data_IF_226822559020
#
_entry.id   IF_226822559020
#
_cell.length_a   1.000
_cell.length_b   1.000
_cell.length_c   1.000
_cell.angle_alpha   90.00
_cell.angle_beta   90.00
_cell.angle_gamma   90.00
#
_symmetry.space_group_name_H-M   'P 1'
#
loop_
_entity.id
_entity.type
_entity.pdbx_description
1 polymer ?
#
# COMPACT_ATOMS: atom_id res chain seq x y z
N UNK A 1 -4.53 -1.66 4.17
CA UNK A 1 -3.46 -2.41 2.99
C UNK A 1 -2.98 -2.61 4.32
N UNK A 2 -1.73 -4.07 3.83
CA UNK A 2 -0.45 -4.54 5.08
C UNK A 2 0.52 -3.57 4.19
N UNK A 3 1.42 -3.78 5.49
CA UNK A 3 2.87 -3.31 4.57
C UNK A 3 3.98 -4.05 5.62
N UNK A 4 4.91 -4.37 5.00
CA UNK A 4 6.10 -4.84 6.34
C UNK A 4 6.90 -4.34 6.49
N UNK A 5 6.51 -2.50 6.57
CA UNK A 5 7.88 -1.44 6.43
C UNK A 5 8.87 -2.27 6.57
N UNK A 6 9.56 -2.53 5.44
CA UNK A 6 10.82 -2.45 5.00
C UNK A 6 11.66 -1.36 4.40
N UNK A 7 11.74 -0.07 4.51
CA UNK A 7 11.71 0.76 3.91
C UNK A 7 12.63 0.71 2.68
N UNK A 8 13.87 0.46 3.33
CA UNK A 8 14.98 0.25 2.82
C UNK A 8 15.26 -1.37 1.70
N UNK A 9 14.14 -1.93 1.30
CA UNK A 9 13.96 -3.55 1.23
C UNK A 9 14.31 -3.31 -0.58
N UNK A 10 14.37 -2.55 -1.24
CA UNK A 10 14.52 -2.26 -2.69
C UNK A 10 16.07 -2.29 -2.86
N UNK A 11 16.44 -1.58 -1.74
CA UNK A 11 18.13 -1.39 -2.10
C UNK A 11 18.69 -2.63 -1.20
N UNK A 12 18.20 -3.24 -0.51
CA UNK A 12 19.14 -4.12 0.33
C UNK A 12 19.04 -5.77 -0.43
N UNK A 13 17.69 -5.33 -1.18
CA UNK A 13 17.55 -7.01 -1.77
C UNK A 13 18.00 -6.63 -3.83
N UNK A 14 17.96 -5.41 -3.70
CA UNK A 14 18.35 -5.28 -6.02
C UNK A 14 19.39 -4.57 -5.73
N UNK A 15 20.15 -3.76 -4.40
CA UNK A 15 21.12 -3.21 -4.93
C UNK A 15 22.68 -3.00 -4.94
N UNK A 16 23.72 -2.95 -5.51
CA UNK A 16 24.61 -3.46 -6.29
C UNK A 16 25.86 -3.76 -4.98
N UNK A 17 25.41 -3.20 -3.80
CA UNK A 17 26.40 -4.15 -2.73
C UNK A 17 25.75 -5.23 -2.55
N UNK A 18 26.50 -6.46 -3.24
CA UNK A 18 25.91 -7.78 -2.41
C UNK A 18 26.56 -8.25 -1.35
N UNK A 19 25.59 -7.56 -0.39
CA UNK A 19 25.55 -8.51 1.14
C UNK A 19 24.16 -9.00 1.01
N UNK A 20 25.09 -10.41 1.11
CA UNK A 20 23.89 -11.55 0.88
C UNK A 20 23.03 -12.07 2.06
N UNK A 21 23.61 -11.43 3.36
CA UNK A 21 23.36 -11.29 4.68
C UNK A 21 22.65 -10.33 5.33
N UNK A 22 22.53 -9.39 4.61
CA UNK A 22 21.50 -8.12 4.69
C UNK A 22 20.48 -8.47 3.81
N UNK A 23 20.26 -8.79 3.01
CA UNK A 23 19.29 -9.23 2.50
C UNK A 23 18.45 -10.49 2.52
N UNK A 24 19.67 -11.79 3.30
CA UNK A 24 18.37 -12.62 4.28
C UNK A 24 18.03 -12.42 5.25
N UNK A 25 18.25 -11.84 6.04
CA UNK A 25 18.24 -10.47 7.42
C UNK A 25 16.40 -9.92 7.07
N UNK A 26 16.92 -9.53 5.80
CA UNK A 26 15.45 -8.22 5.51
C UNK A 26 14.35 -9.47 4.94
N UNK A 27 14.74 -10.56 3.89
CA UNK A 27 13.92 -11.48 3.51
C UNK A 27 13.42 -12.60 5.01
N UNK A 28 14.12 -12.58 5.67
CA UNK A 28 13.21 -13.63 6.76
C UNK A 28 12.35 -12.60 7.66
N UNK A 29 12.69 -11.33 8.21
CA UNK A 29 11.92 -10.10 8.78
C UNK A 29 10.44 -10.19 7.91
N UNK A 30 10.70 -9.90 7.08
CA UNK A 30 9.42 -9.96 5.63
C UNK A 30 8.90 -11.03 5.67
N UNK A 31 9.08 -12.44 5.85
CA UNK A 31 8.41 -12.95 5.95
C UNK A 31 8.01 -13.66 7.54
N UNK A 32 8.62 -13.21 8.33
CA UNK A 32 7.87 -13.46 9.63
C UNK A 32 6.42 -12.32 9.84
N UNK A 33 6.60 -10.96 9.00
CA UNK A 33 5.38 -9.91 9.06
C UNK A 33 4.80 -10.33 8.17
N UNK A 34 4.85 -10.90 6.71
CA UNK A 34 3.55 -11.66 6.01
C UNK A 34 2.94 -12.92 7.21
N UNK A 35 3.64 -13.98 8.00
CA UNK A 35 2.95 -14.95 7.96
C UNK A 35 2.06 -14.25 9.52
N UNK A 36 2.72 -13.30 10.03
CA UNK A 36 1.27 -12.56 11.41
C UNK A 36 0.06 -12.28 10.84
N UNK A 37 0.31 -12.02 9.39
CA UNK A 37 -1.01 -11.54 8.74
C UNK A 37 -2.36 -12.84 8.56
N UNK A 38 -1.73 -13.74 7.78
CA UNK A 38 -2.49 -15.04 7.75
C UNK A 38 -2.46 -15.61 9.29
N UNK A 39 -1.61 -15.77 10.28
CA UNK A 39 -2.02 -15.95 11.43
C UNK A 39 -2.93 -15.32 12.48
N UNK A 40 -3.09 -13.85 12.03
CA UNK A 40 -4.01 -12.96 12.27
C UNK A 40 -5.91 -13.41 12.18
N UNK A 41 -5.43 -13.54 10.63
CA UNK A 41 -6.69 -13.87 9.59
C UNK A 41 -7.29 -15.19 9.86
N UNK A 42 -6.47 -16.14 10.65
CA UNK A 42 -7.11 -17.55 10.68
C UNK A 42 -6.69 -18.01 9.34
N UNK A 43 -6.22 -17.85 8.19
CA UNK A 43 -5.73 -18.68 7.04
C UNK A 43 -4.56 -19.02 6.55
N UNK A 44 -4.50 -20.22 5.94
CA UNK A 44 -3.56 -21.19 5.73
C UNK A 44 -2.99 -20.51 4.09
N UNK A 45 -2.08 -19.75 3.77
CA UNK A 45 -2.21 -19.68 2.37
C UNK A 45 -1.54 -20.85 1.55
N UNK A 46 -2.05 -21.41 0.27
CA UNK A 46 -1.23 -21.79 -0.76
C UNK A 46 -0.41 -20.97 -1.62
N UNK A 47 0.96 -21.05 -0.92
CA UNK A 47 1.65 -20.30 -1.66
C UNK A 47 2.21 -20.68 -3.32
N UNK A 48 2.21 -19.18 -4.10
CA UNK A 48 2.49 -19.20 -5.07
C UNK A 48 3.63 -17.91 -5.35
N UNK A 49 4.72 -18.34 -6.23
CA UNK A 49 5.67 -17.23 -6.29
C UNK A 49 5.92 -17.03 -7.78
N UNK A 50 6.76 -16.25 -8.35
CA UNK A 50 7.42 -16.31 -9.48
C UNK A 50 8.66 -16.40 -9.68
N UNK A 51 8.29 -18.13 -10.00
CA UNK A 51 10.02 -18.73 -10.43
C UNK A 51 11.22 -17.65 -10.94
N UNK A 52 12.68 -18.00 -10.62
CA UNK A 52 13.55 -17.52 -11.29
C UNK A 52 13.36 -17.83 -12.82
N UNK A 53 13.99 -16.93 -13.39
CA UNK A 53 13.77 -16.83 -15.02
C UNK A 53 14.97 -18.18 -15.65
N UNK A 54 14.60 -19.44 -15.62
CA UNK A 54 16.16 -20.11 -15.94
C UNK A 54 16.20 -19.19 -17.39
N UNK A 55 17.63 -18.35 -17.81
CA UNK A 55 17.78 -17.60 -19.12
C UNK A 55 19.07 -18.71 -19.02
N UNK A 56 18.86 -19.70 -20.37
CA UNK A 56 19.65 -20.57 -20.57
C UNK A 56 20.43 -21.45 -19.79
N UNK A 57 21.10 -22.59 -20.57
CA UNK A 57 21.74 -23.47 -19.33
C UNK A 57 23.31 -22.09 -18.70
N UNK A 58 23.25 -21.42 -19.74
CA UNK A 58 25.13 -20.90 -19.14
C UNK A 58 24.97 -19.27 -18.32
N UNK A 59 23.36 -19.02 -18.30
CA UNK A 59 23.51 -17.68 -17.00
C UNK A 59 23.14 -18.60 -15.86
N UNK A 60 24.41 -17.76 -14.41
CA UNK A 60 24.32 -18.17 -13.15
C UNK A 60 22.85 -17.84 -12.92
N UNK A 61 21.98 -18.30 -11.73
CA UNK A 61 21.17 -18.19 -11.36
C UNK A 61 21.61 -17.12 -9.83
N UNK A 62 21.39 -15.58 -9.98
CA UNK A 62 22.05 -14.67 -8.93
C UNK A 62 20.78 -14.62 -7.41
N UNK A 63 21.31 -14.25 -6.32
CA UNK A 63 20.54 -14.36 -5.69
C UNK A 63 19.34 -13.38 -5.57
N UNK A 64 19.07 -12.39 -6.60
CA UNK A 64 18.02 -11.13 -6.79
C UNK A 64 17.23 -12.12 -7.62
N UNK A 65 17.06 -13.01 -8.51
CA UNK A 65 16.58 -13.76 -9.30
C UNK A 65 15.61 -14.76 -8.28
N UNK A 66 16.27 -15.30 -7.20
CA UNK A 66 15.64 -16.18 -6.27
C UNK A 66 15.32 -15.57 -5.21
N UNK A 67 15.37 -14.10 -4.91
CA UNK A 67 14.14 -13.51 -3.79
C UNK A 67 12.94 -13.97 -3.45
N UNK A 68 11.88 -13.98 -4.90
CA UNK A 68 10.61 -14.29 -4.77
C UNK A 68 10.37 -15.97 -4.21
N UNK A 69 11.40 -17.05 -4.45
CA UNK A 69 11.55 -17.92 -3.97
C UNK A 69 12.09 -18.23 -2.50
N UNK A 70 13.00 -17.27 -2.04
CA UNK A 70 13.85 -17.48 -0.46
C UNK A 70 12.53 -16.90 -0.09
N UNK A 71 11.48 -15.52 -0.20
CA UNK A 71 10.37 -14.62 0.70
C UNK A 71 9.15 -16.09 0.59
N UNK A 72 9.23 -16.92 -0.57
CA UNK A 72 7.99 -17.93 -0.29
C UNK A 72 8.23 -18.99 0.65
N UNK A 73 9.54 -19.49 0.68
CA UNK A 73 10.46 -20.77 2.05
C UNK A 73 10.11 -20.09 3.02
N UNK A 74 10.42 -18.76 3.17
CA UNK A 74 10.50 -18.06 4.43
C UNK A 74 8.63 -18.31 5.12
N UNK A 75 7.85 -17.28 3.75
CA UNK A 75 6.51 -17.45 4.47
C UNK A 75 6.67 -18.71 4.83
N UNK A 76 6.46 -19.57 3.86
CA UNK A 76 5.83 -21.35 4.28
C UNK A 76 6.37 -21.75 5.81
N UNK A 77 7.99 -21.42 6.07
CA UNK A 77 8.27 -21.81 7.27
C UNK A 77 7.83 -20.90 8.70
N UNK A 78 7.35 -20.47 8.47
CA UNK A 78 6.64 -19.65 9.41
C UNK A 78 5.20 -19.97 9.84
N UNK A 79 4.48 -20.33 8.22
CA UNK A 79 3.06 -20.76 8.38
C UNK A 79 2.96 -22.19 9.32
N UNK A 80 4.05 -23.29 8.88
CA UNK A 80 4.00 -24.39 9.10
C UNK A 80 4.05 -24.59 10.40
N UNK A 81 5.18 -23.55 11.55
CA UNK A 81 5.09 -23.36 12.57
C UNK A 81 3.50 -23.61 12.93
N UNK A 82 2.65 -22.38 12.95
CA UNK A 82 1.24 -22.07 13.71
C UNK A 82 0.26 -23.07 13.31
N UNK A 83 0.77 -23.78 12.19
CA UNK A 83 -0.14 -25.00 11.73
C UNK A 83 0.19 -25.70 12.90
N UNK A 84 1.26 -26.40 13.01
CA UNK A 84 1.84 -26.97 14.43
C UNK A 84 1.33 -26.82 15.68
N UNK A 85 1.67 -25.33 16.45
CA UNK A 85 1.69 -24.91 17.33
C UNK A 85 0.50 -23.79 17.73
N UNK A 86 -0.04 -23.28 16.76
CA UNK A 86 -1.36 -22.65 17.10
C UNK A 86 -2.82 -22.69 17.07
N UNK A 87 -3.09 -23.13 18.12
CA UNK A 87 -4.71 -23.74 18.31
C UNK A 87 -5.74 -23.34 17.49
N UNK A 88 -6.58 -24.30 16.34
CA UNK A 88 -7.48 -23.74 15.87
C UNK A 88 -6.94 -23.15 14.40
N UNK A 89 -5.73 -23.36 13.96
CA UNK A 89 -5.08 -22.68 12.83
C UNK A 89 -5.43 -24.00 11.78
N UNK A 90 -6.10 -23.73 10.28
CA UNK A 90 -6.27 -24.29 9.48
C UNK A 90 -5.05 -25.04 9.29
N UNK A 91 -5.37 -26.38 8.77
CA UNK A 91 -4.62 -27.84 8.79
C UNK A 91 -4.68 -28.20 6.67
N UNK A 92 -5.22 -27.43 6.25
CA UNK A 92 -5.56 -27.12 4.92
C UNK A 92 -5.77 -25.78 4.21
N UNK A 93 -5.18 -25.74 3.01
CA UNK A 93 -5.01 -24.03 2.11
C UNK A 93 -6.47 -23.73 2.37
N UNK A 94 -6.69 -22.87 2.83
CA UNK A 94 -8.17 -21.68 2.99
C UNK A 94 -7.67 -20.55 1.78
N UNK A 95 -6.27 -20.03 1.51
CA UNK A 95 -6.44 -18.85 0.41
C UNK A 95 -5.32 -19.27 -0.60
N UNK A 96 -5.15 -18.38 -1.52
CA UNK A 96 -4.26 -17.88 -2.04
C UNK A 96 -3.25 -16.66 -1.38
N UNK A 97 -1.43 -17.00 -1.71
CA UNK A 97 -0.62 -16.18 -1.49
C UNK A 97 0.13 -16.05 -2.94
N UNK A 98 0.25 -14.95 -3.43
CA UNK A 98 0.86 -14.70 -4.87
C UNK A 98 2.02 -13.74 -4.43
N UNK A 99 3.19 -14.31 -4.60
CA UNK A 99 4.74 -13.38 -4.35
C UNK A 99 5.54 -13.54 -5.47
N UNK A 100 5.28 -11.83 -5.73
CA UNK A 100 6.09 -11.33 -7.08
C UNK A 100 7.07 -10.12 -6.32
N UNK A 101 8.15 -10.33 -7.01
CA UNK A 101 9.13 -9.22 -7.50
C UNK A 101 9.24 -7.69 -8.43
N UNK A 102 9.59 -6.84 -8.09
CA UNK A 102 9.03 -5.50 -8.57
C UNK A 102 9.32 -5.67 -10.21
N UNK A 103 10.66 -6.39 -10.87
CA UNK A 103 10.23 -6.81 -12.28
C UNK A 103 9.80 -7.31 -13.29
N UNK A 104 8.50 -7.50 -12.48
CA UNK A 104 6.99 -8.12 -13.42
C UNK A 104 6.55 -6.70 -13.69
N UNK A 105 6.45 -5.86 -13.89
CA UNK A 105 6.00 -4.78 -14.35
C UNK A 105 6.88 -3.05 -13.83
N UNK A 106 7.80 -2.56 -14.41
CA UNK A 106 8.50 -1.69 -13.99
C UNK A 106 7.51 -0.21 -14.74
N UNK A 107 7.33 0.04 -15.57
CA UNK A 107 6.24 1.24 -15.83
C UNK A 107 5.19 1.38 -14.86
N UNK A 108 4.44 0.66 -13.78
CA UNK A 108 3.35 1.21 -13.13
C UNK A 108 3.62 2.02 -11.91
N UNK A 109 4.95 2.11 -11.19
CA UNK A 109 5.66 3.02 -10.29
C UNK A 109 6.30 4.15 -10.69
N UNK A 110 6.17 4.61 -11.78
CA UNK A 110 6.82 5.90 -12.15
C UNK A 110 6.06 6.74 -13.29
N UNK A 111 4.90 5.88 -13.91
CA UNK A 111 3.79 6.61 -14.66
C UNK A 111 2.85 7.81 -13.67
N UNK A 112 2.83 8.70 -13.86
CA UNK A 112 1.70 9.59 -13.71
C UNK A 112 0.15 9.07 -14.11
N UNK A 113 0.04 8.87 -12.58
CA UNK A 113 -1.98 7.83 -12.91
C UNK A 113 -2.41 8.74 -12.40
N UNK A 114 -3.88 8.79 -13.42
CA UNK A 114 -4.79 9.45 -13.34
C UNK A 114 -6.47 9.32 -12.17
N UNK A 115 -5.89 8.49 -11.36
CA UNK A 115 -6.82 8.18 -10.26
C UNK A 115 -6.87 9.29 -9.22
N UNK A 116 -7.95 9.81 -8.35
CA UNK A 116 -7.55 10.38 -7.71
C UNK A 116 -6.56 10.56 -6.08
N UNK A 117 -6.56 9.02 -5.22
CA UNK A 117 -5.38 8.53 -4.69
C UNK A 117 -4.19 8.63 -5.14
N UNK A 118 -4.07 8.42 -6.18
CA UNK A 118 -2.31 7.70 -6.67
C UNK A 118 -2.17 9.40 -7.21
N UNK A 119 -2.41 10.36 -7.55
CA UNK A 119 -2.54 11.89 -8.13
C UNK A 119 -2.14 12.68 -6.87
N UNK A 120 -2.59 12.38 -6.00
CA UNK A 120 -2.54 12.88 -4.57
C UNK A 120 -1.14 12.87 -4.43
N UNK A 121 -0.99 11.42 -3.84
CA UNK A 121 0.67 11.12 -3.64
C UNK A 121 1.71 11.10 -4.56
N UNK A 122 1.23 11.74 -5.64
CA UNK A 122 2.44 11.74 -6.45
C UNK A 122 2.46 13.33 -6.83
N UNK A 123 1.72 14.22 -6.49
CA UNK A 123 1.48 15.89 -7.05
C UNK A 123 1.74 16.30 -6.06
N UNK A 124 0.96 16.32 -4.65
CA UNK A 124 1.08 17.09 -3.64
C UNK A 124 2.12 16.23 -2.47
N UNK A 125 2.36 17.22 -1.51
CA UNK A 125 3.43 17.19 -0.27
C UNK A 125 2.50 16.25 0.73
N UNK A 126 2.49 15.05 0.66
CA UNK A 126 1.83 14.35 1.60
C UNK A 126 2.83 13.78 2.75
N UNK A 127 2.81 13.30 3.83
CA UNK A 127 3.31 12.50 4.62
C UNK A 127 2.73 11.22 5.08
N UNK A 128 2.89 10.46 4.85
CA UNK A 128 1.78 9.16 4.44
C UNK A 128 0.68 9.75 4.26
N UNK A 129 -0.65 9.21 4.75
CA UNK A 129 -1.92 9.77 4.19
C UNK A 129 -2.25 11.37 4.64
N UNK A 130 -1.13 11.95 5.35
CA UNK A 130 -1.46 13.45 6.07
C UNK A 130 -0.92 14.34 4.90
N UNK A 131 -2.21 15.17 4.39
CA UNK A 131 -1.97 15.94 3.53
C UNK A 131 -2.26 17.85 4.65
N UNK A 132 -1.21 18.55 4.42
CA UNK A 132 -1.31 20.49 5.13
C UNK A 132 -2.25 20.90 4.11
N UNK A 133 -3.06 21.46 4.21
CA UNK A 133 -4.14 22.39 3.50
C UNK A 133 -3.75 24.20 4.35
N UNK A 134 -3.49 24.95 3.25
CA UNK A 134 -3.58 26.32 3.80
C UNK A 134 -4.48 27.04 3.62
N UNK A 135 -5.78 27.14 4.97
CA UNK A 135 -6.43 27.90 4.45
C UNK A 135 -6.56 29.00 4.95
N UNK A 136 -7.61 30.19 4.58
CA UNK A 136 -7.54 31.79 4.98
C UNK A 136 -7.79 31.54 6.79
N UNK A 137 -6.83 31.55 7.44
CA UNK A 137 -6.72 32.10 8.71
C UNK A 137 -8.31 33.55 9.30
N UNK A 138 -8.43 33.25 10.72
CA UNK A 138 -9.02 34.10 11.74
C UNK A 138 -8.14 35.50 11.58
N UNK A 139 -7.35 35.58 11.42
CA UNK A 139 -6.66 36.53 11.48
C UNK A 139 -6.34 37.39 9.92
N UNK A 140 -6.67 38.81 9.30
CA UNK A 140 -6.49 38.82 7.79
C UNK A 140 -4.97 38.86 7.75
N UNK A 141 -4.56 37.84 6.81
CA UNK A 141 -3.14 37.94 5.88
C UNK A 141 -2.60 37.06 6.95
N UNK A 142 -2.73 36.33 7.44
CA UNK A 142 -2.02 34.87 8.43
C UNK A 142 -2.35 33.87 7.50
N UNK A 143 -2.44 32.88 7.01
CA UNK A 143 -2.69 31.53 6.67
C UNK A 143 -2.97 30.47 7.83
N UNK A 144 -3.86 29.79 7.70
CA UNK A 144 -4.25 28.74 8.83
C UNK A 144 -4.03 27.18 8.04
N UNK A 145 -3.10 26.86 8.85
CA UNK A 145 -2.38 25.31 8.20
C UNK A 145 -3.73 24.27 8.96
N UNK A 146 -4.26 23.12 8.00
CA UNK A 146 -5.25 21.99 8.78
C UNK A 146 -4.29 21.30 8.17
N UNK A 147 -4.64 20.17 9.13
CA UNK A 147 -3.93 18.76 9.10
C UNK A 147 -5.28 17.92 8.52
N UNK A 148 -5.10 17.38 7.27
CA UNK A 148 -6.28 16.71 6.81
C UNK A 148 -5.55 14.99 6.77
N UNK A 149 -6.42 14.12 6.80
CA UNK A 149 -6.37 12.56 7.20
C UNK A 149 -6.93 11.91 6.02
N UNK A 150 -6.27 11.58 5.05
CA UNK A 150 -6.74 10.73 4.26
C UNK A 150 -6.61 9.62 4.16
N UNK A 151 -7.75 8.96 4.87
CA UNK A 151 -8.18 7.39 5.85
C UNK A 151 -9.73 6.74 5.07
N UNK A 152 -9.75 5.28 5.20
CA UNK A 152 -10.56 4.94 5.46
C UNK A 152 -12.06 5.44 6.11
N UNK A 153 -11.84 5.82 6.97
CA UNK A 153 -12.62 6.94 7.96
C UNK A 153 -13.34 8.08 7.33
N UNK A 154 -12.35 8.30 6.29
CA UNK A 154 -13.31 9.34 5.50
C UNK A 154 -14.66 9.03 4.19
N UNK A 155 -15.45 9.15 4.65
CA UNK A 155 -16.43 8.09 3.39
C UNK A 155 -16.92 8.77 2.00
N UNK A 156 -16.24 10.14 2.05
CA UNK A 156 -15.86 10.79 0.21
C UNK A 156 -14.59 10.50 0.19
N UNK A 157 -13.53 10.35 0.99
CA UNK A 157 -12.30 9.71 0.07
C UNK A 157 -12.43 7.85 -0.18
N UNK A 158 -13.25 7.47 0.56
CA UNK A 158 -13.54 6.19 0.05
C UNK A 158 -14.00 5.95 -1.20
N UNK A 159 -15.03 6.66 -1.41
CA UNK A 159 -15.61 6.73 -2.37
C UNK A 159 -15.26 6.95 -3.47
N UNK A 160 -14.23 8.53 -3.95
CA UNK A 160 -13.90 9.02 -4.69
C UNK A 160 -12.16 8.68 -5.28
N UNK A 161 -11.54 7.61 -4.00
CA UNK A 161 -10.16 7.82 -4.18
C UNK A 161 -9.63 6.82 -5.06
N UNK A 162 -10.49 6.43 -6.00
CA UNK A 162 -10.08 5.15 -6.74
C UNK A 162 -10.84 5.88 -8.40
N UNK A 163 -11.48 7.04 -8.28
CA UNK A 163 -12.50 7.58 -9.31
C UNK A 163 -11.14 8.16 -10.23
N UNK A 164 -11.58 8.48 -11.36
CA UNK A 164 -9.96 9.27 -12.07
C UNK A 164 -11.11 10.88 -11.89
N UNK A 165 -9.65 11.45 -11.71
CA UNK A 165 -9.48 12.50 -11.43
C UNK A 165 -10.87 13.71 -11.63
N UNK A 166 -11.02 13.72 -12.95
CA UNK A 166 -12.34 14.69 -13.48
C UNK A 166 -13.40 14.27 -12.82
N UNK A 167 -14.16 12.45 -12.86
CA UNK A 167 -15.28 12.39 -12.20
C UNK A 167 -15.31 12.63 -10.89
N UNK A 168 -14.02 12.22 -9.95
CA UNK A 168 -14.13 12.95 -8.53
C UNK A 168 -14.22 14.50 -8.28
N UNK A 169 -13.81 15.20 -9.52
CA UNK A 169 -14.31 16.24 -9.47
C UNK A 169 -15.55 16.87 -9.19
N UNK A 170 -16.31 16.53 -10.41
CA UNK A 170 -17.55 16.47 -10.72
C UNK A 170 -18.72 16.65 -9.63
N UNK A 171 -18.47 14.61 -8.94
CA UNK A 171 -19.08 14.08 -8.16
C UNK A 171 -18.74 14.63 -6.96
N UNK A 172 -17.32 15.10 -6.57
CA UNK A 172 -17.42 16.31 -5.42
C UNK A 172 -17.96 17.53 -5.08
N UNK A 173 -18.26 18.10 -6.46
CA UNK A 173 -18.88 19.45 -6.82
C UNK A 173 -20.53 19.17 -6.50
N UNK A 174 -20.40 18.20 -7.34
CA UNK A 174 -22.45 17.50 -6.88
C UNK A 174 -22.63 17.32 -5.18
N UNK A 175 -21.80 16.87 -4.79
CA UNK A 175 -22.28 16.12 -3.03
C UNK A 175 -22.30 17.67 -2.65
N UNK A 176 -21.28 18.32 -2.93
CA UNK A 176 -21.08 19.82 -2.06
C UNK A 176 -22.43 20.48 -2.33
N UNK A 177 -22.77 21.04 -3.39
CA UNK A 177 -24.23 21.40 -4.20
C UNK A 177 -25.57 21.30 -3.70
N UNK A 178 -25.29 19.65 -3.60
CA UNK A 178 -26.76 19.06 -2.65
C UNK A 178 -26.40 18.81 -1.20
N UNK A 179 -25.40 18.89 -0.25
CA UNK A 179 -25.21 19.30 0.72
C UNK A 179 -25.97 20.80 1.08
N UNK A 180 -25.40 21.29 0.28
CA UNK A 180 -25.71 22.77 0.73
C UNK A 180 -27.04 23.11 0.61
N UNK A 181 -27.89 22.37 -0.28
CA UNK A 181 -29.16 22.53 -0.79
C UNK A 181 -29.91 22.22 -0.39
N UNK A 182 -29.14 21.02 0.85
CA UNK A 182 -30.08 20.39 1.92
C UNK A 182 -30.12 20.38 3.24
N UNK A 183 -29.26 21.37 3.34
CA UNK A 183 -28.91 21.69 4.91
C UNK A 183 -29.09 23.01 5.38
N UNK A 184 -30.44 23.46 5.42
CA UNK A 184 -30.40 25.12 6.42
C UNK A 184 -29.20 25.74 6.75
N UNK A 185 -28.51 25.01 7.69
CA UNK A 185 -27.36 25.92 8.46
C UNK A 185 -26.25 26.00 7.81
N UNK A 186 -25.83 25.42 6.98
CA UNK A 186 -24.57 25.33 5.28
C UNK A 186 -25.19 26.37 4.40
N UNK A 187 -26.70 26.99 4.12
CA UNK A 187 -27.01 27.66 3.31
C UNK A 187 -26.57 29.19 4.14
N UNK A 188 -27.12 29.16 5.63
CA UNK A 188 -26.63 30.69 6.58
C UNK A 188 -25.45 31.03 6.30
N UNK A 189 -24.56 30.19 6.18
CA UNK A 189 -23.27 30.12 6.02
C UNK A 189 -22.39 30.68 4.75
N UNK A 190 -22.88 30.16 3.70
CA UNK A 190 -22.57 30.27 2.52
C UNK A 190 -23.19 31.53 1.65
N UNK A 191 -24.31 32.17 2.06
CA UNK A 191 -24.91 33.71 1.58
C UNK A 191 -23.97 34.41 2.45
N UNK A 192 -23.46 34.34 3.45
CA UNK A 192 -22.73 35.32 4.47
C UNK A 192 -21.07 35.58 4.14
N UNK A 193 -20.70 34.96 2.73
CA UNK A 193 -19.36 35.32 2.12
C UNK A 193 -19.31 36.08 0.77
#
# INVERSE_FOLDING_TARGET
>A
GFVTDNERALEELFGDEESTRKGHACLNEMATRISTVFASLREFPFVRYRAAKSLDMNTMTTFRDLIPTKLAAGVWNCLARYKANLPNFPQTETCELLIVDRSIDQIAPVIHEWTYDAMCHDLLNMEGNKYVHEAPGKVAGVPEKKDVLLEDHDPIWLELRHAHIADASERLHEKMTSFVSKNKAAQVHHGSR
#
